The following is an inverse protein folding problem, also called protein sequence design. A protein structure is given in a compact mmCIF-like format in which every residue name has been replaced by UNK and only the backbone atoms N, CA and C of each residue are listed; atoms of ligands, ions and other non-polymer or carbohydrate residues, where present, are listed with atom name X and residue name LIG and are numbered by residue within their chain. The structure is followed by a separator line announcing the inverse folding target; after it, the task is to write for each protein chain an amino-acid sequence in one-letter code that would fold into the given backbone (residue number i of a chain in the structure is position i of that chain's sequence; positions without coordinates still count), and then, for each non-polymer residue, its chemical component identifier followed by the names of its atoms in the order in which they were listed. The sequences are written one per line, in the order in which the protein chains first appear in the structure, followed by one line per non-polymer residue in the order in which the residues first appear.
data_IF_218757797714
#
_entry.id   IF_218757797714
#
_cell.length_a   1.000
_cell.length_b   1.000
_cell.length_c   1.000
_cell.angle_alpha   90.00
_cell.angle_beta   90.00
_cell.angle_gamma   90.00
#
_symmetry.space_group_name_H-M   'P 1'
#
loop_
_entity.id
_entity.type
_entity.pdbx_description
1 polymer ?
#
# COMPACT_ATOMS: atom_id res chain seq x y z
N UNK A 1 -2.26 -24.82 22.47
CA UNK A 1 -2.27 -23.28 22.24
C UNK A 1 -2.50 -22.84 23.07
N UNK A 2 -1.49 -21.67 24.23
CA UNK A 2 -1.21 -21.04 25.60
C UNK A 2 -1.83 -19.80 25.26
N UNK A 3 -2.85 -19.21 25.88
CA UNK A 3 -3.29 -18.05 25.76
C UNK A 3 -2.22 -16.69 26.16
N UNK A 4 -1.22 -16.88 25.71
CA UNK A 4 -0.19 -15.74 26.03
C UNK A 4 -0.22 -14.88 24.88
N UNK A 5 -1.28 -14.42 24.14
CA UNK A 5 -1.61 -12.80 23.76
C UNK A 5 -1.61 -11.54 24.61
N UNK A 6 -0.76 -11.56 25.69
CA UNK A 6 -0.69 -10.65 26.10
C UNK A 6 0.44 -9.65 26.44
N UNK A 7 0.99 -9.57 25.61
CA UNK A 7 2.23 -8.69 24.70
C UNK A 7 1.71 -7.71 23.68
N UNK A 8 0.81 -6.90 24.21
CA UNK A 8 0.37 -5.88 22.97
C UNK A 8 1.72 -4.53 23.22
N UNK A 9 2.24 -4.64 22.14
CA UNK A 9 3.18 -2.99 21.88
C UNK A 9 2.93 -2.28 20.92
N UNK A 10 2.72 -1.22 20.84
CA UNK A 10 2.76 -0.13 19.95
C UNK A 10 3.68 0.07 19.11
N UNK A 11 3.94 0.19 17.75
CA UNK A 11 4.97 1.00 17.46
C UNK A 11 4.53 2.38 15.96
N UNK A 12 5.47 2.85 16.25
CA UNK A 12 5.02 3.92 14.93
C UNK A 12 5.35 3.83 13.34
N UNK A 13 4.53 3.58 12.66
CA UNK A 13 4.79 2.81 11.16
C UNK A 13 4.26 3.98 10.66
N UNK A 14 4.23 5.31 10.99
CA UNK A 14 3.45 6.43 10.27
C UNK A 14 3.92 6.64 9.19
N UNK A 15 3.21 6.70 7.44
CA UNK A 15 3.98 7.38 6.33
C UNK A 15 4.06 8.87 6.71
N UNK A 16 5.61 9.03 6.17
CA UNK A 16 5.40 10.84 5.89
C UNK A 16 5.34 11.42 4.98
N UNK A 17 4.34 10.97 4.08
CA UNK A 17 3.68 11.39 2.91
C UNK A 17 2.26 11.55 3.46
N UNK A 18 1.38 11.21 4.49
CA UNK A 18 0.34 11.13 5.39
C UNK A 18 0.22 11.76 6.53
N UNK A 19 -0.41 13.21 6.07
CA UNK A 19 -0.77 14.05 7.58
C UNK A 19 -1.85 13.60 8.34
N UNK A 20 -2.82 13.03 7.78
CA UNK A 20 -3.59 12.57 8.82
C UNK A 20 -4.61 10.98 8.21
N UNK A 21 -4.71 10.33 9.23
CA UNK A 21 -5.26 9.26 8.53
C UNK A 21 -6.93 9.37 9.49
N UNK A 22 -7.27 10.48 9.60
CA UNK A 22 -7.85 10.70 10.40
C UNK A 22 -9.22 10.65 9.35
N UNK A 23 -10.57 9.77 8.79
CA UNK A 23 -11.34 9.88 7.95
C UNK A 23 -12.35 10.77 8.45
N UNK A 24 -12.66 11.56 6.94
CA UNK A 24 -13.59 12.46 7.21
C UNK A 24 -14.66 12.28 6.94
N UNK A 25 -15.19 11.49 7.84
CA UNK A 25 -16.79 10.94 8.08
C UNK A 25 -17.60 12.24 8.34
N UNK A 26 -18.49 12.53 7.23
CA UNK A 26 -19.74 13.28 7.34
C UNK A 26 -20.49 12.45 7.58
N UNK A 27 -21.42 13.31 8.45
CA UNK A 27 -22.63 12.71 9.06
C UNK A 27 -23.39 11.81 8.33
N UNK A 28 -24.02 11.05 8.90
CA UNK A 28 -24.72 9.43 8.01
C UNK A 28 -24.15 9.35 6.58
N UNK A 29 -22.84 9.09 6.06
CA UNK A 29 -22.75 8.32 4.53
C UNK A 29 -23.60 7.13 4.36
N UNK A 30 -24.39 6.77 3.63
CA UNK A 30 -24.70 5.68 3.41
C UNK A 30 -24.46 5.42 1.95
N UNK A 31 -24.59 4.24 1.19
CA UNK A 31 -24.04 3.68 0.26
C UNK A 31 -22.97 3.81 -0.57
N UNK A 32 -23.67 4.45 -1.98
CA UNK A 32 -22.74 4.56 -3.05
C UNK A 32 -21.59 5.74 -2.38
N UNK A 33 -21.71 6.80 -1.42
CA UNK A 33 -21.07 8.06 -1.30
C UNK A 33 -20.14 7.58 -0.05
N UNK A 34 -20.64 6.42 0.97
CA UNK A 34 -19.61 5.86 1.60
C UNK A 34 -18.31 5.04 0.88
N UNK A 35 -18.48 4.20 0.42
CA UNK A 35 -17.83 3.81 -0.83
C UNK A 35 -16.75 4.67 -1.62
N UNK A 36 -17.60 5.72 -2.14
CA UNK A 36 -16.87 6.62 -2.74
C UNK A 36 -15.44 7.36 -2.02
N UNK A 37 -15.75 7.66 -0.56
CA UNK A 37 -15.48 8.71 0.32
C UNK A 37 -14.40 7.14 0.87
N UNK A 38 -14.33 5.89 0.82
CA UNK A 38 -13.57 4.64 1.55
C UNK A 38 -12.12 4.85 0.06
N UNK A 39 -12.59 4.97 -0.90
CA UNK A 39 -11.84 4.50 -2.17
C UNK A 39 -10.84 6.08 -2.33
N UNK A 40 -11.67 7.33 -1.53
CA UNK A 40 -10.81 8.66 -1.80
C UNK A 40 -9.82 8.69 -0.68
N UNK A 41 -10.14 7.86 0.35
CA UNK A 41 -9.37 8.08 1.81
C UNK A 41 -8.30 7.72 1.73
N UNK A 42 -6.65 8.48 2.34
CA UNK A 42 -5.76 7.50 2.73
C UNK A 42 -5.89 6.31 3.48
N UNK A 43 -5.29 5.49 3.49
CA UNK A 43 -5.25 4.17 4.24
C UNK A 43 -3.81 3.18 4.20
N UNK A 44 -3.71 2.40 5.10
CA UNK A 44 -2.57 1.35 5.23
C UNK A 44 -3.49 0.07 4.50
N UNK A 45 -2.74 -0.39 3.90
CA UNK A 45 -3.16 -1.30 2.98
C UNK A 45 -2.60 -3.03 4.18
N UNK A 46 -1.59 -3.35 3.41
CA UNK A 46 -1.23 -4.54 4.23
C UNK A 46 0.45 -4.37 4.81
N UNK A 47 1.02 -5.08 5.07
CA UNK A 47 2.39 -5.42 5.97
C UNK A 47 2.49 -6.66 5.48
N UNK A 48 3.84 -6.65 4.71
CA UNK A 48 4.63 -8.12 4.21
C UNK A 48 5.80 -7.88 5.14
N UNK A 49 6.56 -9.81 5.67
CA UNK A 49 7.51 -9.92 6.12
C UNK A 49 8.55 -10.22 4.83
N UNK A 50 9.56 -9.98 4.98
CA UNK A 50 10.64 -10.22 4.07
C UNK A 50 11.42 -10.83 4.85
N UNK A 51 11.80 -12.20 4.67
CA UNK A 51 12.71 -13.37 5.57
C UNK A 51 13.96 -13.31 5.20
N UNK A 52 14.52 -12.84 3.77
CA UNK A 52 15.37 -12.64 3.56
C UNK A 52 16.55 -11.70 3.80
N UNK A 53 15.93 -10.19 4.09
CA UNK A 53 16.38 -9.00 4.93
C UNK A 53 16.13 -8.67 5.81
N UNK A 54 14.83 -9.32 6.56
CA UNK A 54 14.33 -8.93 8.09
C UNK A 54 14.00 -8.27 8.23
N UNK A 55 13.20 -7.91 7.10
CA UNK A 55 12.24 -6.56 7.35
C UNK A 55 10.82 -6.71 6.87
N UNK A 56 9.81 -5.46 7.11
CA UNK A 56 8.67 -5.64 7.10
C UNK A 56 8.66 -4.49 6.06
N UNK A 57 7.49 -4.67 5.05
CA UNK A 57 6.65 -3.50 4.17
C UNK A 57 5.78 -3.60 4.14
N UNK A 58 5.70 -1.73 4.77
CA UNK A 58 3.92 -1.66 4.65
C UNK A 58 3.51 -0.38 3.67
N UNK A 59 2.43 -0.97 3.50
CA UNK A 59 1.68 -0.19 2.13
C UNK A 59 0.97 0.80 2.75
N UNK A 60 0.69 2.16 2.34
CA UNK A 60 0.26 3.20 2.50
C UNK A 60 -0.59 3.99 1.24
N UNK A 61 -1.84 3.91 0.92
CA UNK A 61 -2.49 4.56 -0.38
C UNK A 61 -2.75 5.88 -0.15
N UNK A 62 -2.40 6.83 -0.51
CA UNK A 62 -2.26 8.77 -0.73
C UNK A 62 -4.00 8.53 -1.21
N UNK A 63 -4.32 9.84 -0.39
CA UNK A 63 -5.58 10.15 -0.80
C UNK A 63 -5.70 10.27 -1.98
N UNK A 64 -7.10 10.30 -2.87
CA UNK A 64 -7.40 10.06 -4.45
C UNK A 64 -8.94 10.79 -4.69
N UNK A 65 -8.71 11.39 -5.43
CA UNK A 65 -10.20 11.92 -5.65
C UNK A 65 -10.59 11.31 -6.82
N UNK A 66 -11.77 10.54 -7.23
CA UNK A 66 -12.43 9.44 -8.61
C UNK A 66 -12.36 10.06 -9.36
N UNK A 67 -12.13 10.06 -10.50
CA UNK A 67 -12.65 10.68 -11.88
C UNK A 67 -14.42 10.02 -12.43
N UNK A 68 -14.74 11.11 -12.91
CA UNK A 68 -16.27 10.72 -12.85
C UNK A 68 -16.25 9.58 -13.46
N UNK A 69 -15.37 8.96 -14.74
CA UNK A 69 -15.84 7.67 -14.87
C UNK A 69 -15.07 6.46 -14.53
N UNK A 70 -14.75 6.50 -13.21
CA UNK A 70 -14.04 5.76 -12.21
C UNK A 70 -15.19 4.79 -11.73
N UNK A 71 -15.65 3.64 -11.67
CA UNK A 71 -16.26 3.04 -10.57
C UNK A 71 -16.10 3.07 -9.19
N UNK A 72 -16.71 3.00 -8.09
CA UNK A 72 -16.40 3.39 -6.99
C UNK A 72 -16.11 2.40 -6.32
N UNK A 73 -16.91 1.14 -7.16
CA UNK A 73 -16.66 -0.14 -6.40
C UNK A 73 -14.93 -1.20 -6.93
N UNK A 74 -14.56 -0.08 -7.50
CA UNK A 74 -13.34 -0.55 -8.15
C UNK A 74 -12.23 0.16 -6.88
N UNK A 75 -10.88 -0.39 -6.88
CA UNK A 75 -9.52 0.17 -6.47
C UNK A 75 -9.67 1.13 -7.74
N UNK A 76 -9.18 2.45 -7.07
CA UNK A 76 -8.93 3.67 -8.12
C UNK A 76 -7.04 3.44 -8.85
N UNK A 77 -7.13 3.32 -10.24
CA UNK A 77 -6.18 2.73 -11.18
C UNK A 77 -4.72 3.90 -10.99
N UNK A 78 -5.51 5.52 -10.56
CA UNK A 78 -4.53 6.49 -10.99
C UNK A 78 -4.29 6.55 -9.23
N UNK A 79 -4.41 6.16 -7.82
CA UNK A 79 -4.25 6.17 -6.66
C UNK A 79 -2.83 5.62 -6.88
N UNK A 80 -1.93 6.75 -5.69
CA UNK A 80 -0.35 6.80 -5.81
C UNK A 80 -0.51 5.90 -4.56
N UNK A 81 0.52 5.68 -3.88
CA UNK A 81 1.13 4.93 -2.99
C UNK A 81 2.85 4.87 -2.56
N UNK A 82 2.48 4.39 -0.99
CA UNK A 82 3.74 4.51 -0.77
C UNK A 82 4.31 3.04 -0.12
N UNK A 83 5.34 2.48 -0.01
CA UNK A 83 5.92 1.47 0.35
C UNK A 83 7.25 1.78 1.71
N UNK A 84 6.65 1.86 3.26
CA UNK A 84 7.09 1.83 4.22
C UNK A 84 8.34 0.80 4.27
N UNK A 85 8.98 0.80 4.86
CA UNK A 85 10.65 -0.24 5.04
C UNK A 85 10.20 0.01 6.80
N UNK A 86 10.21 -1.36 7.52
CA UNK A 86 10.96 -1.14 8.95
C UNK A 86 11.38 -2.29 9.21
N UNK A 87 12.52 -1.99 10.00
CA UNK A 87 13.38 -3.19 10.72
C UNK A 87 12.78 -4.46 10.78
N UNK A 88 13.22 -5.12 12.03
CA UNK A 88 13.36 -6.52 13.03
C UNK A 88 12.17 -5.21 13.91
N UNK A 89 12.61 -4.47 14.38
CA UNK A 89 12.28 -3.91 15.73
C UNK A 89 10.68 -2.60 15.39
N UNK A 90 10.22 -3.17 14.22
CA UNK A 90 9.47 -2.49 13.46
C UNK A 90 9.71 -0.61 13.42
N UNK A 91 10.92 -0.25 13.60
CA UNK A 91 11.44 1.50 13.27
C UNK A 91 11.58 1.17 11.65
N UNK A 92 11.03 2.75 11.63
CA UNK A 92 11.12 3.09 10.02
C UNK A 92 12.62 3.49 9.50
N UNK A 93 12.96 2.23 8.50
CA UNK A 93 14.28 3.03 7.62
C UNK A 93 14.52 3.60 6.55
N UNK A 94 12.99 3.17 6.60
CA UNK A 94 12.93 3.70 4.74
C UNK A 94 11.62 4.14 4.42
N UNK A 95 11.04 4.72 3.29
CA UNK A 95 10.09 4.83 2.65
C UNK A 95 10.38 5.57 1.04
N UNK A 96 9.46 4.95 0.03
CA UNK A 96 9.35 5.40 -1.13
C UNK A 96 8.00 5.25 -2.15
N UNK A 97 8.04 6.33 -2.33
CA UNK A 97 6.59 6.75 -2.94
C UNK A 97 6.35 6.56 -4.68
N UNK A 98 4.99 5.74 -5.20
CA UNK A 98 5.00 5.15 -6.47
C UNK A 98 3.79 5.98 -6.56
N UNK A 99 4.23 6.35 -8.12
CA UNK A 99 3.12 6.65 -9.13
C UNK A 99 1.71 5.78 -9.48
N UNK A 100 0.37 6.32 -9.46
CA UNK A 100 -0.35 5.74 -9.88
C UNK A 100 -0.27 5.64 -11.39
N UNK A 101 -1.36 4.63 -12.05
CA UNK A 101 -1.64 4.24 -12.95
C UNK A 101 -0.68 3.52 -13.54
N UNK A 102 0.82 3.30 -12.82
CA UNK A 102 2.03 2.41 -13.62
C UNK A 102 1.72 0.65 -12.93
N UNK A 103 1.20 0.92 -11.58
CA UNK A 103 1.79 0.10 -10.65
C UNK A 103 0.42 -0.70 -10.35
N UNK A 104 0.14 -2.10 -10.05
CA UNK A 104 -1.36 -2.79 -9.30
C UNK A 104 -0.39 -3.23 -8.08
N UNK A 105 -0.24 -2.51 -7.01
CA UNK A 105 0.30 -2.96 -5.02
C UNK A 105 -0.57 -3.95 -4.91
N UNK A 106 -1.44 -3.90 -5.11
CA UNK A 106 -2.10 -5.34 -4.33
C UNK A 106 -1.95 -6.83 -4.51
N UNK A 107 -1.23 -6.50 -5.91
CA UNK A 107 -0.35 -7.54 -6.76
C UNK A 107 0.79 -7.44 -6.22
N UNK A 108 1.44 -8.06 -5.15
CA UNK A 108 2.79 -8.06 -4.61
C UNK A 108 2.99 -9.15 -3.85
N UNK A 109 4.23 -9.55 -3.72
CA UNK A 109 5.08 -10.26 -2.94
C UNK A 109 6.27 -10.41 -3.11
N UNK A 110 6.72 -11.18 -1.78
CA UNK A 110 8.48 -10.98 -1.19
C UNK A 110 9.44 -11.84 -2.25
N UNK A 111 10.11 -11.98 -2.99
CA UNK A 111 11.14 -12.45 -3.21
C UNK A 111 12.62 -12.61 -3.10
N UNK A 112 13.34 -13.67 -3.42
CA UNK A 112 14.76 -13.58 -2.85
C UNK A 112 15.55 -12.06 -3.20
N UNK A 113 15.32 -11.71 -4.51
CA UNK A 113 16.06 -10.42 -4.54
C UNK A 113 15.32 -9.44 -4.47
N UNK A 114 14.16 -9.16 -3.42
CA UNK A 114 13.72 -7.87 -3.69
C UNK A 114 11.73 -8.19 -3.00
N UNK A 115 11.57 -7.09 -2.97
CA UNK A 115 9.83 -6.82 -3.21
C UNK A 115 9.53 -6.65 -4.51
N UNK A 116 8.44 -7.65 -4.96
CA UNK A 116 8.28 -7.45 -6.64
C UNK A 116 6.80 -6.57 -5.93
N UNK A 117 6.06 -5.67 -7.30
CA UNK A 117 5.13 -4.82 -7.40
C UNK A 117 5.21 -5.32 -9.06
N UNK A 118 3.72 -6.06 -9.19
CA UNK A 118 2.96 -5.83 -10.34
C UNK A 118 2.62 -4.09 -11.11
N UNK A 119 3.36 -4.31 -12.53
CA UNK A 119 3.33 -3.55 -13.18
C UNK A 119 1.45 -3.48 -14.26
N UNK A 120 0.99 -4.40 -13.91
CA UNK A 120 -0.44 -4.84 -14.83
C UNK A 120 -1.68 -4.16 -13.94
N UNK A 121 -1.30 -2.32 -14.11
CA UNK A 121 -2.03 -1.80 -13.92
C UNK A 121 -3.30 -1.40 -15.29
N UNK A 122 -4.39 -1.34 -15.65
CA UNK A 122 -4.79 -1.28 -16.81
C UNK A 122 -4.82 0.51 -17.36
N UNK A 123 -4.22 1.13 -16.34
CA UNK A 123 -3.94 2.68 -17.05
C UNK A 123 -2.60 2.62 -17.13
N UNK A 124 -2.14 1.27 -16.66
CA UNK A 124 -0.52 1.50 -17.59
C UNK A 124 -0.12 1.54 -19.33
N UNK A 125 0.13 2.30 -19.91
CA UNK A 125 0.73 2.83 -21.17
C UNK A 125 1.43 1.09 -21.53
N UNK A 126 1.75 0.55 -21.17
CA UNK A 126 2.44 -0.56 -21.37
C UNK A 126 1.99 -2.04 -21.03
N UNK A 127 0.55 -1.54 -20.12
CA UNK A 127 -0.01 -2.85 -20.15
C UNK A 127 -0.61 -3.83 -21.13
N UNK A 128 -0.23 -5.20 -20.87
CA UNK A 128 -0.58 -6.36 -22.07
C UNK A 128 -1.07 -7.53 -20.90
N UNK A 129 -2.53 -7.62 -21.45
CA UNK A 129 -3.32 -8.66 -20.60
C UNK A 129 -3.13 -9.89 -20.70
N UNK A 130 -1.98 -10.44 -21.69
CA UNK A 130 -1.10 -11.58 -21.78
C UNK A 130 -0.07 -11.69 -21.18
N UNK A 131 -0.20 -10.58 -20.20
CA UNK A 131 1.66 -10.82 -19.87
C UNK A 131 1.69 -10.50 -18.23
N UNK A 132 2.23 -11.13 -17.72
CA UNK A 132 2.21 -10.79 -16.06
C UNK A 132 3.99 -10.12 -15.76
N UNK A 133 3.54 -8.73 -15.48
CA UNK A 133 5.24 -8.24 -15.34
C UNK A 133 5.11 -7.41 -13.79
N UNK A 134 6.55 -7.75 -13.45
CA UNK A 134 6.65 -7.02 -12.15
C UNK A 134 8.32 -6.69 -11.90
N UNK A 135 8.20 -5.55 -11.70
CA UNK A 135 9.34 -4.38 -11.09
C UNK A 135 9.51 -5.61 -10.10
N UNK A 136 10.97 -5.59 -9.68
CA UNK A 136 11.76 -5.97 -8.49
C UNK A 136 12.26 -5.04 -8.18
N UNK A 137 12.25 -4.41 -6.47
CA UNK A 137 12.55 -3.48 -5.73
C UNK A 137 13.40 -4.25 -5.09
N UNK A 138 14.60 -3.59 -5.03
CA UNK A 138 15.37 -3.58 -3.66
C UNK A 138 16.29 -2.56 -2.66
N UNK A 139 16.12 -3.13 -1.44
CA UNK A 139 16.68 -1.99 -0.25
C UNK A 139 18.09 -1.99 -0.69
N UNK A 140 18.72 -0.61 -0.65
CA UNK A 140 19.94 -0.59 -0.86
C UNK A 140 20.35 0.22 0.84
N UNK A 141 21.39 -0.39 1.43
CA UNK A 141 22.09 -0.76 2.54
C UNK A 141 21.14 -1.04 3.32
N UNK A 142 20.83 -2.58 3.81
CA UNK A 142 19.94 -2.55 4.99
C UNK A 142 21.25 -3.15 5.87
N UNK A 143 21.49 -2.95 7.31
CA UNK A 143 22.32 -2.54 7.74
C UNK A 143 22.51 -4.07 8.42
#
# INVERSE_FOLDING_TARGET
VTDDLKHIRWYNAKSRYLKSMKPKLGNSMEGINAIIKLNENPRYWHIMYDKYRNVYYRFAEMPYKLAPNESPYETPKGKEFSVIVLNADFEIIGETKFPGKKYFYKMSFVGREGLYISENNLENPQFDENKLVFTCFKIKNVP
#
